data_IF_125048195078
#
_entry.id   IF_125048195078
#
_cell.length_a   1.000
_cell.length_b   1.000
_cell.length_c   1.000
_cell.angle_alpha   90.00
_cell.angle_beta   90.00
_cell.angle_gamma   90.00
#
_symmetry.space_group_name_H-M   'P 1'
#
loop_
_entity.id
_entity.type
_entity.pdbx_description
1 polymer ?
#
# COMPACT_ATOMS: atom_id res chain seq x y z
N UNK A 1 -9.53 -43.22 22.90
CA UNK A 1 -8.74 -43.61 22.74
C UNK A 1 -8.19 -42.12 22.23
N UNK A 2 -7.54 -41.09 22.82
CA UNK A 2 -7.41 -39.46 22.11
C UNK A 2 -6.10 -39.39 22.24
N UNK A 3 -5.32 -39.83 20.96
CA UNK A 3 -4.28 -38.85 19.92
C UNK A 3 -3.98 -37.34 20.30
N UNK A 4 -3.72 -37.41 21.48
CA UNK A 4 -2.47 -36.02 21.81
C UNK A 4 -1.54 -36.16 20.22
N UNK A 5 -1.63 -35.35 19.54
CA UNK A 5 -0.56 -35.32 19.06
C UNK A 5 0.31 -33.78 19.11
N UNK A 6 1.37 -33.79 20.01
CA UNK A 6 2.18 -32.88 20.26
C UNK A 6 2.43 -32.49 19.14
N UNK A 7 2.45 -30.44 18.70
CA UNK A 7 2.98 -30.00 18.06
C UNK A 7 4.42 -30.15 17.58
N UNK A 8 4.88 -30.41 15.89
CA UNK A 8 6.44 -30.76 16.12
C UNK A 8 6.87 -29.25 15.64
N UNK A 9 8.06 -29.35 15.91
CA UNK A 9 8.64 -27.63 15.53
C UNK A 9 8.98 -27.66 14.09
N UNK A 10 7.89 -27.23 13.56
CA UNK A 10 8.35 -26.97 11.84
C UNK A 10 9.77 -26.40 11.86
N UNK A 11 10.53 -27.01 10.26
CA UNK A 11 11.88 -26.59 10.58
C UNK A 11 12.03 -25.45 9.20
N UNK A 12 12.84 -24.69 9.25
CA UNK A 12 13.16 -23.31 8.76
C UNK A 12 12.67 -23.64 7.21
N UNK A 13 12.62 -24.85 6.36
CA UNK A 13 12.43 -25.01 5.26
C UNK A 13 10.91 -24.25 4.97
N UNK A 14 9.92 -25.56 5.56
CA UNK A 14 8.75 -25.21 5.41
C UNK A 14 8.12 -24.19 6.00
N UNK A 15 8.63 -23.16 6.80
CA UNK A 15 8.39 -21.73 7.06
C UNK A 15 8.57 -21.12 5.66
N UNK A 16 9.90 -21.37 5.17
CA UNK A 16 10.18 -20.64 3.79
C UNK A 16 8.90 -20.57 2.62
N UNK A 17 8.88 -22.05 2.51
CA UNK A 17 7.72 -22.21 1.54
C UNK A 17 6.45 -21.51 1.86
N UNK A 18 5.94 -22.24 3.37
CA UNK A 18 4.89 -21.85 3.38
C UNK A 18 4.25 -19.98 3.66
N UNK A 19 5.70 -19.10 3.86
CA UNK A 19 5.39 -17.64 3.30
C UNK A 19 5.93 -17.53 1.88
N UNK A 20 6.57 -18.18 0.85
CA UNK A 20 6.47 -17.98 -0.74
C UNK A 20 5.41 -18.23 -1.16
N UNK A 21 4.43 -19.33 -0.77
CA UNK A 21 2.96 -19.79 -1.17
C UNK A 21 2.12 -18.81 -0.76
N UNK A 22 2.41 -17.82 0.40
CA UNK A 22 1.55 -16.80 0.90
C UNK A 22 1.74 -15.48 -0.12
N UNK A 23 2.83 -15.14 -0.40
CA UNK A 23 3.39 -14.00 -1.31
C UNK A 23 3.03 -14.46 -3.19
N UNK A 24 3.18 -15.25 -3.42
CA UNK A 24 2.72 -15.86 -4.49
C UNK A 24 0.97 -15.33 -4.33
N UNK A 25 0.26 -16.14 -3.88
CA UNK A 25 -1.04 -15.51 -3.75
C UNK A 25 -1.70 -13.97 -3.35
N UNK A 26 -0.84 -13.47 -2.27
CA UNK A 26 -0.89 -11.71 -2.60
C UNK A 26 -0.63 -11.49 -3.52
N UNK A 27 0.15 -11.52 -4.21
CA UNK A 27 0.70 -11.21 -5.57
C UNK A 27 0.24 -10.93 -6.96
N UNK A 28 -0.64 -12.73 -6.79
CA UNK A 28 -1.85 -12.86 -7.81
C UNK A 28 -3.18 -12.26 -7.58
N UNK A 29 -3.03 -11.58 -5.88
CA UNK A 29 -4.77 -11.04 -6.03
C UNK A 29 -4.30 -9.56 -6.30
N UNK A 30 -3.19 -8.79 -6.04
CA UNK A 30 -2.93 -7.49 -6.36
C UNK A 30 -2.68 -7.68 -8.09
N UNK A 31 -2.68 -8.78 -9.01
CA UNK A 31 -2.44 -8.40 -10.11
C UNK A 31 -4.10 -8.02 -10.54
N UNK A 32 -4.94 -8.98 -9.77
CA UNK A 32 -5.87 -9.38 -10.50
C UNK A 32 -6.98 -7.79 -9.98
N UNK A 33 -6.93 -7.67 -8.63
CA UNK A 33 -7.68 -6.43 -8.32
C UNK A 33 -7.09 -4.91 -8.36
N UNK A 34 -5.98 -4.90 -8.61
CA UNK A 34 -4.90 -3.38 -8.75
C UNK A 34 -4.87 -3.51 -9.93
N UNK A 35 -5.83 -3.79 -10.82
CA UNK A 35 -5.29 -3.58 -12.48
C UNK A 35 -4.01 -3.67 -13.04
N UNK A 36 -2.96 -4.38 -12.20
CA UNK A 36 -1.63 -4.75 -13.00
C UNK A 36 -2.49 -5.69 -14.36
N UNK A 37 -1.29 -5.33 -15.09
CA UNK A 37 -0.97 -6.33 -16.07
C UNK A 37 -0.32 -7.66 -15.96
N UNK A 38 0.02 -8.70 -16.72
CA UNK A 38 0.92 -9.05 -16.63
C UNK A 38 2.33 -8.31 -16.26
N UNK A 39 2.34 -9.11 -15.03
CA UNK A 39 3.85 -8.00 -13.97
C UNK A 39 4.84 -7.48 -15.31
N UNK A 40 5.15 -6.71 -15.47
CA UNK A 40 6.41 -6.31 -16.13
C UNK A 40 6.93 -6.84 -15.28
N UNK A 41 8.80 -6.64 -15.50
CA UNK A 41 9.70 -7.73 -14.74
C UNK A 41 9.87 -6.77 -13.37
N UNK A 42 9.18 -5.27 -13.53
CA UNK A 42 9.60 -4.56 -12.44
C UNK A 42 8.37 -4.38 -11.44
N UNK A 43 8.59 -4.59 -10.44
CA UNK A 43 7.72 -4.05 -9.34
C UNK A 43 7.24 -2.76 -9.10
N UNK A 44 6.31 -2.07 -10.35
CA UNK A 44 5.69 -0.79 -9.85
C UNK A 44 4.07 -0.78 -9.72
N UNK A 45 3.39 -0.04 -8.57
CA UNK A 45 2.00 0.55 -8.66
C UNK A 45 1.75 0.89 -9.86
N UNK A 46 0.08 0.43 -9.89
CA UNK A 46 -0.86 0.42 -10.97
C UNK A 46 -1.10 2.00 -10.94
N UNK A 47 -1.39 2.67 -11.97
CA UNK A 47 -1.99 4.04 -12.34
C UNK A 47 -3.44 4.33 -11.48
N UNK A 48 -3.92 3.28 -11.03
CA UNK A 48 -5.40 3.58 -10.22
C UNK A 48 -4.50 3.35 -8.86
N UNK A 49 -3.83 2.54 -8.25
CA UNK A 49 -3.58 2.61 -7.43
C UNK A 49 -2.60 3.82 -6.72
N UNK A 50 -1.63 4.53 -7.57
CA UNK A 50 -1.42 5.65 -7.84
C UNK A 50 -2.08 6.53 -7.29
N UNK A 51 -2.94 7.19 -8.10
CA UNK A 51 -3.58 7.88 -8.58
C UNK A 51 -4.57 8.23 -6.89
N UNK A 52 -5.16 6.94 -5.99
CA UNK A 52 -5.45 7.03 -4.99
C UNK A 52 -4.78 7.78 -4.22
N UNK A 53 -3.41 7.10 -4.25
CA UNK A 53 -2.34 7.83 -3.01
C UNK A 53 -1.88 8.53 -3.22
N UNK A 54 -1.90 9.95 -4.51
CA UNK A 54 -1.75 10.89 -4.61
C UNK A 54 -3.03 11.83 -4.11
N UNK A 55 -4.41 11.16 -4.24
CA UNK A 55 -5.40 11.88 -3.95
C UNK A 55 -5.27 11.49 -2.16
N UNK A 56 -4.99 10.64 -1.30
CA UNK A 56 -4.71 10.26 -0.09
C UNK A 56 -3.60 11.28 0.22
N UNK A 57 -2.87 11.50 0.03
CA UNK A 57 -1.60 12.56 0.47
C UNK A 57 -1.83 13.73 0.21
N UNK A 58 -2.52 14.26 -0.60
CA UNK A 58 -2.92 15.68 -0.88
C UNK A 58 -4.11 16.31 -0.21
N UNK A 59 -4.94 14.90 0.14
CA UNK A 59 -5.89 15.31 1.36
C UNK A 59 -5.67 15.82 2.28
N UNK A 60 -4.37 15.35 2.69
CA UNK A 60 -4.24 14.83 3.97
C UNK A 60 -2.87 16.15 4.51
N UNK A 61 -1.94 16.56 3.87
CA UNK A 61 -1.18 17.50 3.87
C UNK A 61 -1.99 19.03 3.35
N UNK A 62 -1.71 20.60 3.61
CA UNK A 62 -2.20 21.75 4.09
C UNK A 62 -1.88 21.98 1.79
N UNK A 63 -2.96 22.01 1.06
CA UNK A 63 -2.47 22.77 -0.07
C UNK A 63 -2.25 23.72 -0.54
N UNK A 64 -1.05 24.39 0.82
CA UNK A 64 -0.26 25.62 0.47
C UNK A 64 1.38 25.31 0.71
N UNK A 65 1.20 23.87 0.78
CA UNK A 65 3.07 23.89 1.29
C UNK A 65 3.74 22.79 -0.13
N UNK A 66 2.71 22.71 -1.30
CA UNK A 66 2.86 22.39 -2.37
C UNK A 66 1.92 20.93 -2.35
N UNK A 67 2.12 20.05 -3.91
CA UNK A 67 1.19 19.30 -4.27
C UNK A 67 2.32 18.28 -4.56
N UNK A 68 2.19 17.11 -4.55
CA UNK A 68 2.88 15.80 -4.99
C UNK A 68 2.91 16.35 -6.76
N UNK A 69 4.27 15.57 -6.78
CA UNK A 69 4.84 15.99 -8.86
C UNK A 69 4.23 14.70 -8.63
N UNK A 70 3.33 14.53 -10.06
CA UNK A 70 3.74 13.14 -10.73
C UNK A 70 5.10 12.91 -11.06
N UNK A 71 6.08 13.73 -11.43
CA UNK A 71 7.22 13.35 -11.68
C UNK A 71 8.33 12.77 -10.55
N UNK A 72 7.93 13.29 -9.42
CA UNK A 72 8.19 13.08 -7.83
C UNK A 72 7.59 11.07 -7.46
N UNK A 73 6.38 10.69 -7.28
CA UNK A 73 5.95 10.01 -7.59
C UNK A 73 6.70 8.96 -8.40
N UNK A 74 6.60 9.56 -9.67
CA UNK A 74 7.11 8.38 -10.89
C UNK A 74 8.61 8.30 -10.84
N UNK A 75 9.05 9.12 -10.00
CA UNK A 75 10.73 9.02 -9.94
C UNK A 75 11.07 8.30 -8.83
N UNK A 76 10.55 8.20 -7.73
CA UNK A 76 10.67 7.39 -6.43
C UNK A 76 9.61 5.85 -7.32
N UNK A 77 8.99 5.81 -7.66
CA UNK A 77 8.43 4.58 -8.06
C UNK A 77 9.29 3.92 -9.69
N UNK A 78 10.35 4.48 -9.77
CA UNK A 78 11.36 4.12 -11.04
C UNK A 78 12.84 3.90 -10.53
N UNK A 79 13.35 4.40 -9.64
CA UNK A 79 14.61 5.00 -9.08
C UNK A 79 14.75 3.85 -7.59
N UNK A 80 13.36 3.91 -6.55
CA UNK A 80 13.51 3.48 -5.43
C UNK A 80 12.36 1.58 -5.28
N UNK A 81 12.19 1.69 -6.97
CA UNK A 81 11.33 -0.17 -6.84
C UNK A 81 10.40 0.11 -5.93
N UNK A 82 8.92 0.86 -6.14
CA UNK A 82 7.96 1.09 -4.88
C UNK A 82 6.64 -0.11 -5.25
N UNK A 83 7.24 -0.88 -4.45
CA UNK A 83 5.89 -2.06 -4.17
C UNK A 83 4.61 -1.69 -3.91
N UNK A 84 3.46 -2.21 -4.65
CA UNK A 84 2.40 -2.17 -4.15
C UNK A 84 1.98 -2.31 -2.26
N UNK A 85 2.82 -3.23 -1.52
CA UNK A 85 2.86 -3.06 0.04
C UNK A 85 3.24 -1.58 0.51
N UNK A 86 4.44 -1.40 -0.09
CA UNK A 86 5.38 -0.67 0.35
C UNK A 86 4.43 1.12 0.24
N UNK A 87 3.57 0.88 -0.86
CA UNK A 87 2.62 2.06 -1.01
C UNK A 87 1.60 1.86 -0.31
N UNK A 88 0.96 0.94 0.29
CA UNK A 88 -0.33 0.49 1.09
C UNK A 88 0.44 1.20 2.30
N UNK A 89 1.66 0.57 3.31
CA UNK A 89 2.28 1.13 3.93
C UNK A 89 2.07 2.12 4.28
N UNK A 90 3.05 3.21 3.48
CA UNK A 90 2.56 4.98 3.53
C UNK A 90 1.13 5.09 3.49
N UNK A 91 0.45 4.99 2.81
CA UNK A 91 -1.20 5.19 3.39
C UNK A 91 -1.48 4.97 4.68
N UNK A 92 -0.89 3.77 5.14
CA UNK A 92 -1.62 3.47 6.78
C UNK A 92 -0.89 4.31 7.27
N UNK A 93 0.81 4.64 7.83
CA UNK A 93 1.66 5.44 8.12
C UNK A 93 0.89 6.99 7.97
N UNK A 94 0.64 7.45 6.91
CA UNK A 94 -0.15 8.61 6.98
C UNK A 94 -1.91 8.59 7.67
N UNK A 95 -2.62 7.88 7.86
CA UNK A 95 -3.66 7.49 8.27
C UNK A 95 -3.40 7.56 10.19
N UNK A 96 -2.23 6.95 10.62
CA UNK A 96 -1.67 6.83 11.79
C UNK A 96 -1.51 8.62 12.13
N UNK A 97 -0.99 9.38 11.27
CA UNK A 97 -0.29 10.85 11.50
C UNK A 97 -1.48 11.79 11.80
N UNK A 98 -2.53 11.04 10.90
CA UNK A 98 -3.92 12.25 11.30
C UNK A 98 -4.21 12.02 12.79
N UNK A 99 -4.12 10.78 13.21
CA UNK A 99 -5.13 10.55 14.58
C UNK A 99 -4.25 10.76 15.09
N UNK A 100 -2.59 10.60 15.90
CA UNK A 100 -1.92 10.94 16.75
C UNK A 100 -1.44 12.55 16.64
N UNK A 101 -1.12 13.14 15.16
CA UNK A 101 -0.29 14.23 15.31
C UNK A 101 -0.66 14.73 13.93
N UNK A 102 -1.99 15.28 14.33
CA UNK A 102 -2.31 16.29 13.02
C UNK A 102 -1.74 17.95 12.88
N UNK A 103 -0.53 17.98 13.70
CA UNK A 103 0.03 19.42 13.70
C UNK A 103 0.93 18.94 12.68
N UNK A 104 2.03 18.29 12.93
CA UNK A 104 2.91 17.91 12.50
C UNK A 104 2.69 17.45 10.79
N UNK A 105 1.37 17.45 9.69
CA UNK A 105 0.52 17.40 9.20
C UNK A 105 0.41 18.81 8.31
N UNK A 106 0.43 19.55 9.23
CA UNK A 106 -0.18 21.32 8.99
C UNK A 106 1.51 21.55 8.14
N UNK A 107 2.68 21.02 9.17
CA UNK A 107 3.56 22.02 8.53
C UNK A 107 4.44 21.06 7.39
N UNK A 108 4.25 20.05 7.10
CA UNK A 108 4.66 18.77 6.35
C UNK A 108 4.08 19.38 4.94
N UNK A 109 4.99 19.56 3.20
CA UNK A 109 4.37 19.48 2.11
C UNK A 109 4.14 18.07 1.85
N UNK A 110 2.82 17.73 0.70
CA UNK A 110 2.37 16.81 0.53
C UNK A 110 3.68 15.80 0.12
N UNK A 111 4.46 16.47 -0.74
CA UNK A 111 5.62 15.90 -1.39
C UNK A 111 6.30 15.19 -0.80
N UNK A 112 6.73 15.47 0.45
CA UNK A 112 7.73 15.49 1.44
C UNK A 112 6.51 14.84 2.29
N UNK A 113 6.21 14.58 2.59
CA UNK A 113 5.18 13.19 3.29
C UNK A 113 4.92 12.23 2.83
N UNK A 114 4.68 12.13 1.52
CA UNK A 114 4.80 10.99 0.41
C UNK A 114 6.30 10.76 0.98
N UNK A 115 7.00 11.11 0.27
CA UNK A 115 8.67 10.80 0.07
C UNK A 115 8.98 10.31 1.60
N UNK A 116 8.77 10.50 2.53
CA UNK A 116 9.20 10.38 4.04
C UNK A 116 8.22 9.03 4.09
N UNK A 117 7.24 8.79 3.64
CA UNK A 117 5.97 7.57 4.14
C UNK A 117 6.53 6.47 3.52
N UNK A 118 7.28 6.92 1.95
CA UNK A 118 8.09 5.65 1.15
C UNK A 118 9.01 5.34 1.82
N UNK A 119 10.06 6.05 1.97
CA UNK A 119 10.90 5.72 2.67
C UNK A 119 11.04 5.18 3.74
N UNK A 120 9.89 5.54 4.78
CA UNK A 120 10.09 4.51 6.37
C UNK A 120 9.09 2.98 6.09
N UNK A 121 8.26 3.24 4.81
CA UNK A 121 7.68 2.27 4.63
C UNK A 121 9.23 0.93 3.74
N UNK A 122 9.61 1.17 2.65
CA UNK A 122 10.65 0.57 2.06
C UNK A 122 11.47 0.07 3.61
N UNK A 123 11.93 1.16 4.13
CA UNK A 123 13.20 0.85 5.68
C UNK A 123 12.53 -0.59 6.21
N UNK A 124 10.90 -0.24 6.39
CA UNK A 124 10.74 -1.19 7.22
C UNK A 124 10.41 -2.66 6.38
N UNK A 125 9.82 -2.90 5.47
CA UNK A 125 9.66 -4.13 4.52
C UNK A 125 10.99 -4.51 4.21
N UNK A 126 11.96 -4.02 3.62
CA UNK A 126 13.39 -4.85 3.23
C UNK A 126 14.34 -4.17 4.26
N UNK A 127 15.10 -5.86 4.64
CA UNK A 127 15.81 -5.97 5.72
C UNK A 127 17.65 -5.45 4.63
N UNK A 128 18.16 -5.70 5.89
CA UNK A 128 19.73 -5.61 5.29
C UNK A 128 20.62 -6.03 4.25
N UNK A 129 21.10 -6.28 3.11
CA UNK A 129 21.62 -7.06 2.73
C UNK A 129 20.51 -7.46 0.77
N UNK A 130 19.61 -6.75 1.05
CA UNK A 130 18.45 -7.04 -0.15
C UNK A 130 18.78 -6.15 -1.19
N UNK A 131 18.67 -6.28 -2.64
CA UNK A 131 18.91 -5.48 -3.45
C UNK A 131 18.12 -4.17 -3.38
N UNK A 132 17.06 -4.25 -2.78
CA UNK A 132 15.47 -3.43 -2.98
C UNK A 132 16.31 -2.72 -1.32
N UNK A 133 17.44 -2.95 -0.58
CA UNK A 133 17.65 -1.87 0.30
C UNK A 133 18.37 -0.57 -0.62
N UNK A 134 17.44 0.92 -0.03
CA UNK A 134 17.96 1.44 -0.41
C UNK A 134 18.07 2.94 0.57
N UNK A 135 19.42 3.26 0.91
CA UNK A 135 20.60 4.35 1.59
C UNK A 135 19.58 5.68 2.15
N UNK A 136 20.01 6.33 2.96
CA UNK A 136 19.45 8.40 3.05
C UNK A 136 20.21 9.43 1.86
N UNK A 137 21.05 8.18 1.77
CA UNK A 137 22.33 9.46 0.51
C UNK A 137 21.37 9.07 -0.58
N UNK A 138 20.87 7.82 -1.16
CA UNK A 138 20.10 7.41 -2.34
C UNK A 138 18.98 7.98 -2.49
N UNK A 139 18.29 8.16 -1.21
CA UNK A 139 17.04 8.37 -1.12
C UNK A 139 16.93 10.60 -1.13
N UNK A 140 18.10 11.11 -0.64
CA UNK A 140 18.68 12.15 -1.18
C UNK A 140 18.84 12.72 -2.07
N UNK A 141 19.68 11.71 -3.01
CA UNK A 141 20.37 12.23 -4.72
C UNK A 141 19.46 11.89 -5.64
N UNK A 142 17.86 10.97 -5.22
CA UNK A 142 16.70 10.84 -6.12
C UNK A 142 15.96 12.38 -6.03
N UNK A 143 15.90 12.52 -4.85
CA UNK A 143 14.84 14.10 -4.93
C UNK A 143 15.76 15.54 -4.88
N UNK A 144 16.94 15.28 -5.32
CA UNK A 144 17.76 16.81 -5.12
C UNK A 144 17.84 17.82 -3.99
N UNK A 145 17.81 16.66 -2.72
CA UNK A 145 17.98 17.58 -1.57
C UNK A 145 19.35 17.04 -0.61
N UNK A 146 19.63 17.45 0.27
CA UNK A 146 20.88 17.41 0.90
C UNK A 146 20.30 15.98 2.15
N UNK A 147 21.27 15.08 2.48
CA UNK A 147 21.50 14.00 3.12
C UNK A 147 20.96 14.52 4.57
N UNK A 148 21.63 15.60 5.53
CA UNK A 148 21.40 16.40 6.62
C UNK A 148 19.53 16.07 6.76
N UNK A 149 19.22 16.84 5.63
CA UNK A 149 17.74 17.15 5.57
C UNK A 149 16.90 16.32 5.40
N UNK A 150 16.95 15.13 4.83
CA UNK A 150 16.17 13.66 4.72
C UNK A 150 16.78 12.91 5.93
N UNK A 151 17.60 12.74 6.92
CA UNK A 151 17.93 11.81 7.76
C UNK A 151 17.22 13.04 9.30
N UNK A 152 16.65 14.83 9.12
CA UNK A 152 15.86 15.71 9.65
C UNK A 152 14.27 15.03 9.53
N UNK A 153 13.86 14.81 8.27
CA UNK A 153 12.93 14.59 8.32
C UNK A 153 12.38 12.81 8.64
N UNK A 154 13.74 11.99 8.70
CA UNK A 154 12.95 10.78 9.44
C UNK A 154 13.10 10.72 10.82
N UNK A 155 13.74 11.95 11.50
CA UNK A 155 13.49 11.48 12.63
C UNK A 155 12.13 12.43 13.43
N UNK A 156 12.23 13.64 12.38
CA UNK A 156 10.47 13.79 12.77
C UNK A 156 9.60 13.21 12.34
N UNK A 157 9.49 12.25 11.27
CA UNK A 157 8.15 11.48 11.23
C UNK A 157 8.43 10.52 11.89
N UNK A 158 9.67 9.65 12.46
CA UNK A 158 9.54 8.84 13.48
C UNK A 158 8.75 9.40 14.97
N UNK A 159 9.25 10.63 15.22
CA UNK A 159 8.75 11.15 16.58
C UNK A 159 7.31 11.95 16.04
N UNK A 160 6.99 11.83 15.13
CA UNK A 160 5.46 12.51 14.83
C UNK A 160 4.48 10.72 15.06
N UNK A 161 5.02 9.46 14.69
CA UNK A 161 4.24 8.54 14.45
C UNK A 161 4.47 8.01 15.98
N UNK A 162 4.86 8.26 16.79
CA UNK A 162 5.83 7.89 18.40
C UNK A 162 6.16 6.28 18.01
N UNK A 163 7.47 6.06 16.93
CA UNK A 163 7.83 4.63 16.25
C UNK A 163 7.12 3.85 16.17
N UNK A 164 5.36 3.86 16.18
CA UNK A 164 3.87 2.76 15.63
C UNK A 164 4.57 2.38 14.09
N UNK A 165 5.59 1.69 13.32
CA UNK A 165 5.69 1.35 12.40
C UNK A 165 4.82 -0.19 11.87
N UNK A 166 5.02 -0.84 12.99
CA UNK A 166 4.52 -2.17 12.78
C UNK A 166 3.01 -2.08 12.63
N UNK A 167 3.01 -2.36 11.13
CA UNK A 167 1.01 -2.52 10.57
C UNK A 167 0.92 -4.51 10.73
N UNK A 168 0.05 -4.74 11.21
CA UNK A 168 -0.79 -6.28 11.08
C UNK A 168 -1.38 -6.73 9.98
N UNK A 169 -1.17 -7.79 9.75
CA UNK A 169 -2.01 -8.27 8.76
C UNK A 169 -3.29 -7.75 8.75
N UNK A 170 -4.16 -7.63 9.51
CA UNK A 170 -5.60 -7.74 9.66
C UNK A 170 -5.69 -6.08 9.60
N UNK A 171 -4.42 -5.12 9.60
CA UNK A 171 -4.98 -3.70 9.43
C UNK A 171 -4.24 -3.10 8.01
N UNK A 172 -3.41 -3.99 7.26
CA UNK A 172 -2.85 -4.13 5.91
C UNK A 172 -4.41 -4.74 5.14
N UNK A 173 -4.50 -5.81 5.65
CA UNK A 173 -5.75 -6.21 4.96
C UNK A 173 -7.38 -5.16 4.65
N UNK A 174 -7.45 -4.84 5.74
CA UNK A 174 -8.30 -3.74 5.38
C UNK A 174 -8.30 -2.98 4.88
N UNK A 175 -7.37 -1.91 4.73
CA UNK A 175 -6.51 -0.80 3.56
C UNK A 175 -6.60 -1.34 2.23
N UNK A 176 -5.78 -2.67 2.06
CA UNK A 176 -5.98 -3.48 1.23
C UNK A 176 -7.64 -3.50 -0.10
N UNK A 177 -8.67 -4.11 1.26
CA UNK A 177 -10.11 -4.25 0.88
C UNK A 177 -10.74 -2.75 0.34
N UNK A 178 -10.08 -1.81 1.01
CA UNK A 178 -10.95 -0.76 0.71
C UNK A 178 -10.49 0.38 -0.50
N UNK A 179 -9.19 -0.14 -0.97
CA UNK A 179 -8.52 0.30 -2.16
C UNK A 179 -9.07 -0.37 -3.52
N UNK A 180 -8.95 -1.79 -3.21
CA UNK A 180 -9.50 -2.46 -4.37
C UNK A 180 -11.25 -2.26 -4.39
N UNK A 181 -11.75 -2.07 -3.40
CA UNK A 181 -13.39 -1.92 -3.39
C UNK A 181 -12.93 -0.31 -3.80
N UNK A 182 -12.83 0.63 -3.83
CA UNK A 182 -12.34 1.91 -4.33
C UNK A 182 -12.09 2.03 -6.06
N UNK A 183 -11.16 0.71 -6.10
CA UNK A 183 -10.64 0.38 -7.73
C UNK A 183 -11.78 -0.02 -8.33
N UNK A 184 -12.08 -0.91 -8.21
CA UNK A 184 -13.07 -1.15 -8.42
C UNK A 184 -14.28 -0.42 -8.95
N UNK A 185 -15.00 0.40 -8.12
CA UNK A 185 -15.95 1.22 -8.22
C UNK A 185 -15.81 2.46 -8.98
N UNK A 186 -14.15 3.20 -9.32
CA UNK A 186 -14.02 3.80 -10.25
C UNK A 186 -14.03 3.41 -11.83
N UNK A 187 -13.13 1.92 -11.78
CA UNK A 187 -13.23 1.52 -13.00
C UNK A 187 -14.23 0.64 -13.37
N UNK A 188 -15.13 0.60 -13.08
CA UNK A 188 -16.65 0.19 -13.02
C UNK A 188 -16.98 1.22 -13.96
N UNK A 189 -16.93 2.35 -13.15
CA UNK A 189 -18.25 3.50 -13.57
C UNK A 189 -17.64 4.36 -14.91
N UNK A 190 -16.27 4.38 -14.84
CA UNK A 190 -15.40 4.95 -15.92
C UNK A 190 -15.87 4.06 -17.02
N UNK A 191 -15.73 2.78 -17.31
CA UNK A 191 -16.01 1.59 -18.19
C UNK A 191 -17.33 1.31 -18.71
N UNK A 192 -18.17 2.09 -17.77
CA UNK A 192 -19.90 1.27 -17.57
C UNK A 192 -20.24 0.21 -17.41
N UNK A 193 -18.85 -0.54 -17.04
CA UNK A 193 -19.61 -2.31 -17.00
C UNK A 193 -18.66 -2.72 -15.80
N UNK A 194 -18.97 -3.63 -14.69
CA UNK A 194 -18.05 -4.42 -14.06
C UNK A 194 -17.69 -5.91 -13.96
N UNK A 195 -16.34 -6.24 -13.92
CA UNK A 195 -15.86 -7.60 -14.32
C UNK A 195 -16.27 -7.85 -13.49
N UNK A 196 -15.89 -9.61 -13.58
CA UNK A 196 -16.24 -10.65 -12.32
C UNK A 196 -15.22 -10.42 -11.33
N UNK A 197 -14.07 -10.02 -11.14
CA UNK A 197 -13.16 -9.61 -10.46
C UNK A 197 -13.86 -8.54 -9.63
N UNK A 198 -14.04 -7.14 -9.94
CA UNK A 198 -14.73 -6.35 -9.31
C UNK A 198 -16.10 -6.68 -9.01
N UNK A 199 -16.93 -7.46 -9.15
CA UNK A 199 -17.61 -7.79 -8.74
C UNK A 199 -17.55 -8.98 -6.89
N UNK A 200 -16.91 -9.63 -7.64
CA UNK A 200 -16.32 -10.19 -6.59
C UNK A 200 -15.60 -9.37 -5.62
N UNK A 201 -14.59 -8.67 -5.70
CA UNK A 201 -14.29 -7.48 -4.16
C UNK A 201 -15.61 -6.98 -3.64
N UNK A 202 -16.58 -6.09 -4.87
CA UNK A 202 -18.14 -5.70 -4.13
C UNK A 202 -18.67 -6.62 -3.14
N UNK A 203 -18.62 -7.41 -3.76
CA UNK A 203 -19.89 -8.55 -2.97
C UNK A 203 -19.70 -8.87 -1.57
N UNK A 204 -17.76 -8.46 -1.38
CA UNK A 204 -17.16 -8.79 0.16
C UNK A 204 -17.61 -7.37 1.12
N UNK A 205 -17.28 -6.24 0.18
CA UNK A 205 -18.04 -5.16 0.95
C UNK A 205 -19.02 -5.31 1.68
N UNK A 206 -19.62 -5.17 2.68
CA UNK A 206 -21.01 -4.64 3.61
C UNK A 206 -21.82 -3.87 3.05
N UNK A 207 -20.95 -3.00 2.27
CA UNK A 207 -22.06 -1.66 2.05
C UNK A 207 -22.56 -1.95 0.31
N UNK A 208 -21.90 -3.18 -0.13
CA UNK A 208 -22.03 -3.55 -1.76
C UNK A 208 -22.79 -4.95 -1.76
N UNK A 209 -22.57 -5.65 -0.77
CA UNK A 209 -23.33 -6.91 -0.74
C UNK A 209 -24.70 -7.22 -0.58
N UNK A 210 -25.37 -6.32 -0.10
CA UNK A 210 -27.02 -6.17 -0.43
C UNK A 210 -27.28 -6.14 -1.67
N UNK A 211 -26.80 -5.07 -2.65
CA UNK A 211 -26.50 -4.83 -4.14
C UNK A 211 -26.27 -6.06 -5.20
N UNK A 212 -25.10 -6.39 -4.98
CA UNK A 212 -24.39 -7.72 -5.80
C UNK A 212 -25.63 -9.27 -5.29
N UNK A 213 -25.98 -9.09 -4.14
CA UNK A 213 -27.10 -10.27 -4.21
C UNK A 213 -28.52 -10.18 -5.28
N UNK A 214 -28.58 -8.92 -5.20
CA UNK A 214 -29.65 -8.53 -5.72
C UNK A 214 -29.98 -8.61 -7.27
N UNK A 215 -28.77 -8.99 -7.60
CA UNK A 215 -28.11 -8.88 -9.53
C UNK A 215 -28.22 -10.48 -9.12
N UNK A 216 -27.96 -10.82 -7.98
CA UNK A 216 -27.58 -12.31 -9.20
C UNK A 216 -28.68 -12.85 -8.61
N UNK A 217 -30.02 -13.18 -7.93
CA UNK A 217 -30.88 -13.45 -7.82
C UNK A 217 -31.57 -12.60 -9.31
N UNK A 218 -31.60 -11.66 -9.70
CA UNK A 218 -32.15 -11.46 -11.23
C UNK A 218 -31.81 -12.45 -12.54
N UNK A 219 -30.17 -12.53 -12.10
CA UNK A 219 -30.03 -13.47 -13.59
C UNK A 219 -30.64 -15.11 -13.35
N UNK A 220 -31.01 -15.72 -11.95
CA UNK A 220 -31.87 -16.55 -11.86
C UNK A 220 -33.14 -17.16 -12.01
N UNK A 221 -33.61 -16.13 -12.36
CA UNK A 221 -34.62 -15.70 -12.57
C UNK A 221 -35.41 -15.46 -14.06
N UNK A 222 -34.19 -15.70 -14.86
CA UNK A 222 -34.14 -15.61 -16.45
C UNK A 222 -34.21 -17.00 -16.91
#
# INVERSE_FOLDING_TARGET
>A
MSYFRFPCPLGESDMLDYHKDDHDALTERFRKTLYYGKMPNTERPSLPLTDIAVELFQERAPRKLGKIDQYMVAAASRENCISPSTMMMGMIYTNRLRTKNPEYLQQISSSDLFLISMMMASKFMYDEGVDEEVFNDEWADSVDMETEEINQMEREFLSAIDWNLFVSDKEFGKVLHNIETRIALQNGIDRGWFTYTDLLVLSHDAKFSPLVRKISKVWYNI
#
